data_IF_452237797582
#
_entry.id   IF_452237797582
#
_cell.length_a   1.000
_cell.length_b   1.000
_cell.length_c   1.000
_cell.angle_alpha   90.00
_cell.angle_beta   90.00
_cell.angle_gamma   90.00
#
_symmetry.space_group_name_H-M   'P 1'
#
loop_
_entity.id
_entity.type
_entity.pdbx_description
1 polymer ?
#
# COMPACT_ATOMS: atom_id res chain seq x y z
N UNK A 1 23.71 -14.32 14.35
CA UNK A 1 23.20 -14.21 13.16
C UNK A 1 21.63 -13.70 13.03
N UNK A 2 21.57 -11.99 13.71
CA UNK A 2 20.40 -11.36 13.70
C UNK A 2 19.43 -11.62 12.55
N UNK A 3 18.11 -12.71 12.73
CA UNK A 3 17.26 -12.05 11.61
C UNK A 3 16.78 -11.35 11.70
N UNK A 4 17.11 -10.02 11.23
CA UNK A 4 16.06 -9.31 10.79
C UNK A 4 15.51 -9.16 10.39
N UNK A 5 14.35 -9.34 10.47
CA UNK A 5 12.90 -9.27 9.89
C UNK A 5 12.87 -7.91 9.44
N UNK A 6 13.63 -7.21 8.29
CA UNK A 6 13.36 -5.60 8.17
C UNK A 6 11.88 -5.72 7.40
N UNK A 7 11.33 -5.18 8.49
CA UNK A 7 9.51 -5.52 8.22
C UNK A 7 9.02 -3.52 7.42
N UNK A 8 9.11 -4.07 6.52
CA UNK A 8 8.86 -2.50 5.43
C UNK A 8 7.32 -2.45 6.10
N UNK A 9 7.85 -1.04 6.36
CA UNK A 9 6.31 -0.06 7.39
C UNK A 9 6.14 1.02 5.99
N UNK A 10 4.91 0.85 5.02
CA UNK A 10 5.04 1.97 4.09
C UNK A 10 3.37 2.79 3.79
N UNK A 11 3.75 3.70 4.07
CA UNK A 11 2.16 4.69 3.60
C UNK A 11 1.82 4.94 2.19
N UNK A 12 0.89 4.02 1.67
CA UNK A 12 0.59 4.15 0.67
C UNK A 12 -1.09 5.02 0.48
N UNK A 13 -1.08 6.67 0.60
CA UNK A 13 -2.32 7.13 0.71
C UNK A 13 -2.78 8.10 -0.56
N UNK A 14 -3.71 8.11 -1.02
CA UNK A 14 -4.25 9.36 -1.86
C UNK A 14 -3.96 10.68 -1.64
N UNK A 15 -3.64 11.31 -0.19
CA UNK A 15 -3.47 12.34 0.79
C UNK A 15 -2.56 13.59 0.12
N UNK A 16 -1.71 13.73 0.51
CA UNK A 16 -0.31 14.23 -0.13
C UNK A 16 1.11 14.08 1.48
N UNK A 17 1.99 14.36 0.86
CA UNK A 17 3.54 13.81 1.31
C UNK A 17 3.50 15.07 2.19
N UNK A 18 3.36 16.04 2.13
CA UNK A 18 3.25 17.27 3.56
C UNK A 18 2.10 17.12 4.51
N UNK A 19 1.13 16.34 4.68
CA UNK A 19 -0.03 16.39 5.61
C UNK A 19 0.50 14.97 6.51
N UNK A 20 0.63 14.08 5.71
CA UNK A 20 1.18 12.52 6.34
C UNK A 20 2.51 12.69 7.04
N UNK A 21 3.74 13.86 6.59
CA UNK A 21 4.68 13.71 7.14
C UNK A 21 4.22 15.03 8.29
N UNK A 22 3.77 15.80 7.91
CA UNK A 22 3.50 16.55 9.75
C UNK A 22 3.09 15.78 10.28
N UNK A 23 1.93 15.01 10.22
CA UNK A 23 1.19 14.01 11.30
C UNK A 23 2.24 13.06 11.76
N UNK A 24 3.23 12.38 10.84
CA UNK A 24 3.90 11.49 11.37
C UNK A 24 5.15 12.23 11.81
N UNK A 25 5.48 12.66 11.99
CA UNK A 25 6.80 14.04 12.62
C UNK A 25 5.65 14.53 13.87
N UNK A 26 4.47 14.78 13.87
CA UNK A 26 3.82 15.63 15.13
C UNK A 26 3.59 14.40 16.34
N UNK A 27 3.45 12.95 15.96
CA UNK A 27 3.38 11.97 16.34
C UNK A 27 4.97 11.20 16.91
N UNK A 28 6.11 11.71 16.84
CA UNK A 28 7.19 11.18 16.70
C UNK A 28 7.24 9.65 16.01
N UNK A 29 6.43 8.77 15.02
CA UNK A 29 7.05 7.85 14.60
C UNK A 29 7.02 7.88 12.60
N UNK A 30 8.12 9.09 12.70
CA UNK A 30 7.96 8.91 11.06
C UNK A 30 9.38 8.15 10.99
N UNK A 31 10.37 7.81 11.68
CA UNK A 31 11.15 6.91 11.82
C UNK A 31 11.04 5.23 11.90
N UNK A 32 9.56 4.98 11.86
CA UNK A 32 9.02 3.41 11.10
C UNK A 32 8.84 3.45 9.82
N UNK A 33 8.90 4.25 9.59
CA UNK A 33 7.71 4.30 8.24
C UNK A 33 9.47 4.16 7.10
N UNK A 34 9.42 2.59 6.11
CA UNK A 34 10.19 2.74 4.89
C UNK A 34 10.03 3.55 3.60
N UNK A 35 9.17 4.03 3.32
CA UNK A 35 8.38 4.72 2.65
C UNK A 35 6.82 5.30 2.62
N UNK A 36 6.55 6.65 1.80
CA UNK A 36 5.33 7.20 2.12
C UNK A 36 5.52 7.52 0.40
N UNK A 37 4.50 6.77 -0.18
CA UNK A 37 3.72 6.98 -1.37
C UNK A 37 2.65 7.81 -1.13
N UNK A 38 2.40 9.23 -1.60
CA UNK A 38 1.09 9.66 -2.11
C UNK A 38 1.42 11.17 -3.17
N UNK A 39 0.40 11.75 -3.17
CA UNK A 39 0.46 12.54 -3.86
C UNK A 39 1.44 14.07 -3.66
N UNK A 40 2.21 14.48 -4.36
CA UNK A 40 3.61 15.71 -4.15
C UNK A 40 2.83 16.88 -3.19
N UNK A 41 3.49 17.61 -2.60
CA UNK A 41 3.06 19.18 -2.35
C UNK A 41 4.31 19.67 -2.15
N UNK A 42 4.02 21.10 -2.64
CA UNK A 42 5.12 22.16 -2.62
C UNK A 42 4.45 23.15 -2.01
N UNK A 43 5.24 24.39 -1.57
CA UNK A 43 4.51 25.94 -1.29
C UNK A 43 5.67 26.92 -2.45
N UNK A 44 4.28 27.47 -3.25
CA UNK A 44 5.07 28.27 -4.33
C UNK A 44 5.90 29.68 -3.23
N UNK A 45 6.17 31.00 -4.39
CA UNK A 45 6.50 32.20 -3.95
C UNK A 45 5.34 32.77 -2.78
N UNK A 46 4.11 32.63 -3.20
CA UNK A 46 3.33 33.14 -2.38
C UNK A 46 2.68 32.57 -1.22
N UNK A 47 3.88 31.22 -0.52
CA UNK A 47 3.29 30.64 0.40
C UNK A 47 2.10 29.84 0.22
N UNK A 48 1.32 29.35 -0.85
CA UNK A 48 0.58 28.43 -1.06
C UNK A 48 0.59 27.39 -1.52
N UNK A 49 0.12 26.01 -0.77
CA UNK A 49 0.80 25.17 -1.15
C UNK A 49 0.05 24.10 -2.58
N UNK A 50 0.72 23.72 -3.46
CA UNK A 50 0.57 23.27 -4.45
C UNK A 50 0.52 21.60 -4.17
N UNK A 51 -0.27 21.07 -5.10
CA UNK A 51 -0.27 19.58 -4.88
C UNK A 51 -0.22 19.26 -6.37
N UNK A 52 0.31 17.98 -6.37
CA UNK A 52 0.88 16.86 -7.90
C UNK A 52 0.32 15.81 -7.48
N UNK A 53 -0.01 15.10 -9.08
CA UNK A 53 -0.80 13.96 -8.79
C UNK A 53 0.55 13.03 -8.57
N UNK A 54 0.52 12.17 -8.09
CA UNK A 54 2.16 10.63 -8.08
C UNK A 54 1.82 10.44 -9.41
N UNK A 55 1.03 10.36 -10.25
CA UNK A 55 1.33 9.36 -11.38
C UNK A 55 0.54 10.74 -12.45
N UNK A 56 1.24 11.03 -13.12
CA UNK A 56 1.01 12.02 -14.15
C UNK A 56 0.06 11.61 -15.29
N UNK A 57 -1.40 11.96 -14.62
CA UNK A 57 -2.49 12.20 -15.70
C UNK A 57 -2.87 13.10 -16.08
N UNK A 58 -2.03 15.08 -16.12
CA UNK A 58 -2.44 15.76 -16.67
C UNK A 58 -1.40 15.31 -18.26
N UNK A 59 0.01 14.91 -18.61
CA UNK A 59 0.59 14.92 -19.79
C UNK A 59 0.68 13.79 -20.11
N UNK A 60 0.37 12.56 -19.03
CA UNK A 60 0.37 10.96 -19.93
C UNK A 60 -1.27 10.63 -19.61
N UNK A 61 -1.24 9.66 -20.70
CA UNK A 61 -2.58 8.75 -20.61
C UNK A 61 -2.65 8.09 -19.17
N UNK A 62 -3.92 7.82 -18.33
CA UNK A 62 -4.04 7.47 -17.36
C UNK A 62 -3.72 6.39 -17.27
N UNK A 63 -3.22 5.76 -15.78
CA UNK A 63 -2.83 4.44 -15.97
C UNK A 63 -3.59 2.84 -16.03
N UNK A 64 -4.77 3.68 -16.87
CA UNK A 64 -5.70 2.04 -17.26
C UNK A 64 -6.67 1.55 -16.33
N UNK A 65 -6.20 1.64 -14.92
CA UNK A 65 -7.18 1.36 -13.92
C UNK A 65 -8.55 1.70 -14.07
N UNK A 66 -9.77 1.08 -14.11
CA UNK A 66 -11.10 1.28 -13.61
C UNK A 66 -11.31 1.39 -12.05
N UNK A 67 -10.33 0.95 -10.99
CA UNK A 67 -10.63 1.10 -9.77
C UNK A 67 -10.12 2.13 -9.43
N UNK A 68 -9.17 2.90 -9.71
CA UNK A 68 -8.13 3.87 -9.13
C UNK A 68 -8.31 5.44 -9.57
N UNK A 69 -8.41 6.76 -9.06
CA UNK A 69 -8.79 7.91 -9.10
C UNK A 69 -7.37 7.97 -10.03
N UNK A 70 -7.42 8.82 -11.24
CA UNK A 70 -6.06 8.85 -12.57
C UNK A 70 -5.04 9.83 -11.37
N UNK A 71 -4.97 10.34 -10.29
CA UNK A 71 -3.86 10.32 -9.82
C UNK A 71 -2.82 9.71 -8.81
N UNK A 72 -3.41 8.53 -8.15
CA UNK A 72 -2.88 7.28 -8.00
C UNK A 72 -3.33 6.28 -8.01
N UNK A 73 -2.77 5.14 -8.63
CA UNK A 73 -3.15 3.78 -8.47
C UNK A 73 -2.36 2.96 -7.28
N UNK A 74 -3.17 2.51 -6.47
CA UNK A 74 -2.57 1.85 -5.26
C UNK A 74 -2.16 0.36 -5.42
N UNK A 75 -2.94 -0.26 -6.26
CA UNK A 75 -2.26 -1.86 -6.77
C UNK A 75 -1.07 -1.47 -8.01
N UNK A 76 -1.05 -0.70 -8.62
CA UNK A 76 0.26 -0.26 -9.67
C UNK A 76 1.78 -0.31 -8.69
N UNK A 77 1.41 1.19 -7.55
CA UNK A 77 2.38 0.74 -6.51
C UNK A 77 2.54 -0.12 -5.46
N UNK A 78 1.88 -0.89 -5.30
CA UNK A 78 1.91 -1.86 -4.58
C UNK A 78 2.75 -2.97 -5.24
N UNK A 79 2.93 -2.93 -6.52
CA UNK A 79 3.42 -4.06 -7.17
C UNK A 79 4.74 -3.39 -7.83
N UNK A 80 5.21 -2.16 -7.38
CA UNK A 80 6.28 -1.65 -7.27
C UNK A 80 7.03 -1.48 -6.20
N UNK A 81 7.11 -1.57 -4.76
CA UNK A 81 7.24 -1.82 -3.72
C UNK A 81 7.52 -3.17 -3.37
N UNK A 82 6.67 -4.43 -3.52
CA UNK A 82 6.99 -5.49 -3.85
C UNK A 82 8.32 -5.63 -4.42
N UNK A 83 8.41 -5.44 -6.20
CA UNK A 83 9.70 -5.48 -6.75
C UNK A 83 11.02 -4.67 -6.39
N UNK A 84 10.63 -3.66 -6.25
CA UNK A 84 11.50 -2.63 -4.94
C UNK A 84 12.34 -3.91 -3.91
N UNK A 85 11.50 -4.52 -3.04
CA UNK A 85 11.69 -5.13 -1.89
C UNK A 85 12.76 -6.36 -2.52
N UNK A 86 12.11 -6.70 -3.51
CA UNK A 86 12.66 -7.96 -3.72
C UNK A 86 13.95 -8.06 -4.12
N UNK A 87 14.33 -6.76 -5.37
CA UNK A 87 15.93 -6.46 -5.88
C UNK A 87 16.62 -5.38 -4.45
N UNK A 88 16.63 -5.56 -3.47
CA UNK A 88 17.28 -5.11 -2.40
C UNK A 88 18.49 -6.29 -2.32
N UNK A 89 17.65 -7.43 -2.61
CA UNK A 89 18.51 -8.18 -2.11
C UNK A 89 19.54 -9.00 -3.80
N UNK A 90 21.00 -8.79 -3.68
CA UNK A 90 21.73 -8.27 -4.63
C UNK A 90 21.26 -8.95 -6.12
N UNK A 91 21.90 -8.35 -7.09
CA UNK A 91 21.61 -8.70 -8.38
C UNK A 91 21.85 -10.25 -9.33
N UNK A 92 22.40 -11.04 -8.34
CA UNK A 92 22.31 -12.12 -8.46
C UNK A 92 21.97 -13.44 -8.73
N UNK A 93 20.75 -13.41 -8.21
CA UNK A 93 19.74 -14.22 -7.85
C UNK A 93 18.97 -14.22 -9.39
N UNK A 94 18.68 -15.65 -9.76
CA UNK A 94 18.20 -16.41 -10.55
C UNK A 94 16.18 -16.12 -10.58
N UNK A 95 15.64 -16.25 -11.68
CA UNK A 95 14.48 -15.70 -11.71
C UNK A 95 13.51 -17.05 -10.79
N UNK A 96 13.94 -18.11 -10.75
CA UNK A 96 13.82 -18.87 -9.72
C UNK A 96 13.82 -18.25 -8.18
N UNK A 97 14.69 -17.48 -7.58
CA UNK A 97 15.20 -17.20 -6.44
C UNK A 97 14.35 -15.77 -5.69
N UNK A 98 14.13 -15.16 -7.07
CA UNK A 98 13.18 -13.75 -7.30
C UNK A 98 11.19 -14.29 -7.09
N UNK A 99 10.69 -15.62 -7.29
CA UNK A 99 9.95 -16.06 -7.79
C UNK A 99 9.49 -16.38 -5.97
N UNK A 100 10.53 -17.57 -5.24
CA UNK A 100 10.47 -18.07 -3.98
C UNK A 100 10.65 -16.48 -2.93
N UNK A 101 11.16 -15.93 -2.84
CA UNK A 101 11.51 -14.74 -2.11
C UNK A 101 10.03 -14.04 -2.38
N UNK A 102 9.61 -13.49 -3.94
CA UNK A 102 7.91 -13.20 -4.10
C UNK A 102 7.05 -13.84 -3.02
N UNK A 103 7.47 -15.29 -3.17
CA UNK A 103 6.09 -16.10 -2.36
C UNK A 103 6.27 -15.79 -0.91
N UNK A 104 7.48 -15.63 -0.27
CA UNK A 104 7.99 -15.58 1.12
C UNK A 104 7.74 -14.11 1.42
N UNK A 105 7.58 -13.13 1.12
CA UNK A 105 7.18 -11.65 1.35
C UNK A 105 6.05 -11.70 1.81
N UNK A 106 5.25 -11.73 2.79
CA UNK A 106 4.06 -11.71 3.49
C UNK A 106 3.53 -10.31 3.46
N UNK A 107 2.24 -9.74 2.98
CA UNK A 107 1.40 -8.25 2.62
C UNK A 107 0.93 -8.69 3.64
N UNK A 108 0.64 -7.50 4.40
CA UNK A 108 -0.50 -7.09 5.65
C UNK A 108 -1.09 -5.98 5.14
N UNK A 109 -2.03 -5.90 4.81
CA UNK A 109 -2.67 -4.56 3.87
C UNK A 109 -3.77 -4.36 4.52
N UNK A 110 -3.55 -2.63 5.24
CA UNK A 110 -5.01 -1.60 6.12
C UNK A 110 -5.35 -0.40 4.64
N UNK A 111 -6.66 -0.79 4.94
CA UNK A 111 -7.14 0.11 4.06
C UNK A 111 -8.86 0.21 4.61
N UNK A 112 -9.13 1.64 3.95
CA UNK A 112 -10.84 1.82 4.26
C UNK A 112 -11.91 2.29 2.81
N UNK A 113 -11.02 3.07 1.96
CA UNK A 113 -11.62 3.79 0.65
C UNK A 113 -11.37 2.59 -0.31
N UNK A 114 -12.31 2.71 -1.49
CA UNK A 114 -12.30 2.11 -2.86
C UNK A 114 -11.42 2.00 -3.45
N UNK A 115 -10.84 2.78 -3.66
CA UNK A 115 -8.76 3.55 -4.20
C UNK A 115 -8.26 2.03 -3.40
N UNK A 116 -8.37 1.41 -2.45
CA UNK A 116 -7.51 0.61 -1.45
C UNK A 116 -7.58 -0.90 -2.51
N UNK A 117 -9.26 -1.08 -2.92
CA UNK A 117 -9.57 -2.40 -3.56
C UNK A 117 -8.72 -2.72 -4.50
N UNK A 118 -8.41 -1.71 -5.03
CA UNK A 118 -6.73 -1.94 -6.44
C UNK A 118 -5.72 -2.96 -6.03
N UNK A 119 -4.99 -2.37 -4.71
CA UNK A 119 -3.81 -2.85 -3.95
C UNK A 119 -4.64 -4.36 -3.46
N UNK A 120 -5.50 -4.26 -2.59
CA UNK A 120 -5.94 -5.93 -2.20
C UNK A 120 -5.74 -6.54 -3.44
N UNK A 121 -6.29 -6.52 -4.51
CA UNK A 121 -6.44 -7.31 -5.63
C UNK A 121 -4.81 -8.18 -5.69
N UNK A 122 -3.86 -7.33 -5.73
CA UNK A 122 -1.94 -7.99 -5.82
C UNK A 122 -2.23 -8.94 -4.97
N UNK A 123 -2.85 -8.92 -3.45
CA UNK A 123 -2.40 -9.61 -2.60
C UNK A 123 -2.76 -11.01 -3.07
N UNK A 124 -1.56 -11.90 -2.24
CA UNK A 124 -1.58 -13.39 -2.98
C UNK A 124 -1.71 -14.41 -1.54
N UNK A 125 -2.06 -15.66 -1.58
CA UNK A 125 -2.34 -16.63 -0.98
C UNK A 125 -1.07 -16.63 0.32
N UNK A 126 -2.06 -16.38 1.49
CA UNK A 126 -0.99 -15.85 3.00
C UNK A 126 -0.81 -14.50 3.12
N UNK A 127 -0.97 -13.80 2.50
CA UNK A 127 -1.15 -12.32 2.70
C UNK A 127 -2.35 -12.14 3.64
N UNK A 128 -2.36 -10.74 4.04
CA UNK A 128 -3.46 -10.25 4.76
C UNK A 128 -3.97 -9.00 4.66
N UNK A 129 -5.39 -9.40 3.97
CA UNK A 129 -6.52 -7.73 3.80
C UNK A 129 -7.25 -7.22 5.10
N UNK A 130 -6.80 -6.23 5.67
CA UNK A 130 -7.36 -5.65 6.91
C UNK A 130 -8.59 -4.39 6.45
N UNK A 131 -9.87 -4.93 5.88
CA UNK A 131 -10.78 -3.56 5.96
C UNK A 131 -11.25 -2.85 6.83
N UNK A 132 -11.05 -1.87 6.82
CA UNK A 132 -11.65 -0.98 8.09
C UNK A 132 -13.08 -0.98 8.30
N UNK A 133 -13.89 -1.24 9.21
CA UNK A 133 -15.57 -1.52 9.30
C UNK A 133 -16.48 0.12 9.44
N UNK A 134 -17.47 -0.70 8.62
CA UNK A 134 -18.29 0.45 8.18
C UNK A 134 -17.78 1.10 7.12
N UNK A 135 -16.67 0.69 6.44
CA UNK A 135 -16.19 1.56 4.87
C UNK A 135 -16.27 0.73 3.81
N UNK A 136 -16.09 1.18 2.65
CA UNK A 136 -16.38 1.07 1.25
C UNK A 136 -15.77 0.00 0.93
N UNK A 137 -14.60 -0.34 1.62
CA UNK A 137 -13.64 -1.21 0.84
C UNK A 137 -14.31 -2.87 1.78
N UNK A 138 -14.95 -2.97 2.78
CA UNK A 138 -15.06 -3.94 4.12
C UNK A 138 -16.52 -4.54 2.76
N UNK A 139 -17.46 -3.53 2.21
CA UNK A 139 -18.28 -3.74 1.10
C UNK A 139 -17.75 -4.43 -0.05
N UNK A 140 -17.04 -3.83 -0.82
CA UNK A 140 -16.54 -4.14 -1.94
C UNK A 140 -15.57 -5.62 -1.35
N UNK A 141 -14.79 -6.02 -0.13
CA UNK A 141 -14.54 -7.71 0.02
C UNK A 141 -15.61 -8.56 0.25
N UNK A 142 -16.51 -7.73 1.16
CA UNK A 142 -17.91 -8.67 1.43
C UNK A 142 -18.21 -8.93 0.28
N UNK A 143 -18.95 -8.11 -0.95
CA UNK A 143 -19.26 -8.91 -2.08
C UNK A 143 -18.27 -9.58 -2.77
N UNK A 144 -17.21 -9.85 -2.17
CA UNK A 144 -16.34 -10.86 -3.59
C UNK A 144 -15.74 -12.05 -2.36
N UNK A 145 -16.82 -12.23 -1.29
CA UNK A 145 -15.80 -12.90 -0.60
C UNK A 145 -15.69 -14.17 -0.89
N UNK A 146 -16.09 -14.77 -1.94
CA UNK A 146 -15.89 -16.16 -2.16
C UNK A 146 -14.02 -16.24 -2.81
N UNK A 147 -14.15 -14.70 -3.44
CA UNK A 147 -12.72 -14.37 -4.19
C UNK A 147 -11.93 -14.44 -3.21
N UNK A 148 -11.98 -13.93 -2.19
CA UNK A 148 -10.40 -14.09 -0.57
C UNK A 148 -10.25 -15.19 -0.69
N UNK A 149 -11.77 -16.01 -0.36
CA UNK A 149 -11.32 -16.95 0.05
C UNK A 149 -10.49 -18.60 -1.03
N UNK A 150 -11.06 -18.39 -1.79
CA UNK A 150 -10.42 -19.09 -3.09
C UNK A 150 -8.70 -18.51 -2.89
N UNK A 151 -8.51 -17.21 -3.14
CA UNK A 151 -7.33 -16.76 -3.18
C UNK A 151 -6.66 -17.09 -1.84
N UNK A 152 -6.80 -17.58 -0.59
CA UNK A 152 -6.43 -17.63 0.13
C UNK A 152 -5.45 -16.44 1.06
N UNK A 153 -6.47 -15.61 0.67
CA UNK A 153 -6.00 -14.16 1.55
C UNK A 153 -6.72 -13.92 2.90
N UNK A 154 -5.86 -13.98 4.05
CA UNK A 154 -6.95 -14.18 5.39
C UNK A 154 -7.18 -12.43 5.24
N UNK A 155 -8.82 -12.28 6.02
CA UNK A 155 -9.21 -10.84 5.45
C UNK A 155 -9.51 -10.86 7.29
N UNK A 156 -9.28 -9.73 7.91
CA UNK A 156 -9.72 -9.26 9.40
C UNK A 156 -10.48 -7.42 9.13
N UNK A 157 -11.61 -7.90 9.43
CA UNK A 157 -11.94 -6.71 9.57
C UNK A 157 -11.55 -5.80 10.72
N UNK A 158 -11.36 -4.51 10.56
CA UNK A 158 -10.87 -3.61 12.02
C UNK A 158 -11.63 -2.49 12.31
N UNK A 159 -11.58 -2.31 13.38
CA UNK A 159 -12.14 -0.78 13.92
C UNK A 159 -11.14 0.04 14.64
N UNK A 160 -10.90 -0.60 15.52
CA UNK A 160 -9.57 -0.59 16.32
C UNK A 160 -8.32 -1.31 16.22
N UNK A 161 -7.64 -0.81 16.57
CA UNK A 161 -5.98 -1.11 16.21
C UNK A 161 -5.79 -2.48 16.65
N UNK A 162 -6.34 -2.57 17.79
CA UNK A 162 -6.56 -3.66 18.78
C UNK A 162 -6.77 -5.27 18.05
N UNK A 163 -8.00 -4.93 17.09
CA UNK A 163 -8.46 -6.13 17.05
C UNK A 163 -7.41 -7.12 15.63
N UNK A 164 -6.61 -6.36 15.74
CA UNK A 164 -5.21 -7.25 14.67
C UNK A 164 -4.17 -7.34 15.15
N UNK A 165 -4.20 -7.70 16.27
CA UNK A 165 -2.63 -7.72 16.90
C UNK A 165 -2.14 -9.25 16.91
N UNK A 166 -3.42 -10.29 16.46
CA UNK A 166 -3.69 -11.89 16.62
C UNK A 166 -3.96 -12.21 15.51
N UNK A 167 -3.91 -11.68 14.58
CA UNK A 167 -4.24 -12.08 13.35
C UNK A 167 -3.05 -12.83 12.36
#
# INVERSE_FOLDING_TARGET
MDLVVLLWLVVLSDANIFFINTILKQKNIDNFFTKIISNYAEFDEKERMRIFPKQDYYHKKAHGCANCPHNLCKGKELREIIRERISEREERESEREREREREEIQISYFGDGKNDFCAALELKKGDLLFPRKGKSLEELVEKEKERWEEKGVGVCVWEHGDECWDF
#
